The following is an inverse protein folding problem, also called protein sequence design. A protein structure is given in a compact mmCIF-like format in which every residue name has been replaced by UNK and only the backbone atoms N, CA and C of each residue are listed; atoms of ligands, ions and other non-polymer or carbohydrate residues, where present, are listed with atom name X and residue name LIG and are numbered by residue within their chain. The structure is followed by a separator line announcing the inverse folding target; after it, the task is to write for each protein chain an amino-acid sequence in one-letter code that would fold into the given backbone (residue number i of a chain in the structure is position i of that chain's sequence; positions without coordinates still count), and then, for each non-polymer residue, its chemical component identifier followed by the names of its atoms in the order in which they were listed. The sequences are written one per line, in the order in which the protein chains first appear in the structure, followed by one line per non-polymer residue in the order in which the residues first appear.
data_IF_050619908822
#
_entry.id   IF_050619908822
#
_cell.length_a   1.000
_cell.length_b   1.000
_cell.length_c   1.000
_cell.angle_alpha   90.00
_cell.angle_beta   90.00
_cell.angle_gamma   90.00
#
_symmetry.space_group_name_H-M   'P 1'
#
loop_
_entity.id
_entity.type
_entity.pdbx_description
1 polymer ?
#
# COMPACT_ATOMS: atom_id res chain seq x y z
N UNK A 1 27.51 52.18 -39.40
CA UNK A 1 26.43 52.14 -39.12
C UNK A 1 25.75 50.62 -39.11
N UNK A 2 25.35 50.28 -38.25
CA UNK A 2 24.65 49.28 -38.18
C UNK A 2 24.59 48.23 -38.89
N UNK A 3 25.03 46.81 -38.85
CA UNK A 3 24.72 45.36 -39.15
C UNK A 3 23.18 44.56 -38.35
N UNK A 4 22.29 45.01 -38.88
CA UNK A 4 21.02 44.45 -38.32
C UNK A 4 20.98 42.40 -38.94
N UNK A 5 21.57 41.32 -37.83
CA UNK A 5 21.40 40.35 -37.78
C UNK A 5 20.10 40.01 -37.34
N UNK A 6 19.37 39.57 -38.35
CA UNK A 6 17.57 38.62 -38.24
C UNK A 6 18.18 37.85 -38.21
N UNK A 7 18.08 37.03 -36.84
CA UNK A 7 18.06 35.96 -35.79
C UNK A 7 16.88 35.01 -36.61
N UNK A 8 16.62 33.96 -36.99
CA UNK A 8 15.27 33.19 -37.32
C UNK A 8 15.16 32.26 -36.22
N UNK A 9 14.52 32.44 -35.45
CA UNK A 9 14.27 31.32 -34.16
C UNK A 9 13.42 30.57 -35.00
N UNK A 10 13.93 28.95 -34.72
CA UNK A 10 13.04 28.22 -35.37
C UNK A 10 12.64 27.37 -33.79
N UNK A 11 11.03 27.90 -33.94
CA UNK A 11 10.48 26.90 -32.92
C UNK A 11 10.26 25.78 -33.02
N UNK A 12 10.81 24.62 -32.56
CA UNK A 12 10.60 23.75 -32.46
C UNK A 12 9.07 22.97 -31.81
N UNK A 13 8.20 23.06 -32.71
CA UNK A 13 6.73 22.25 -32.19
C UNK A 13 7.19 20.97 -31.92
N UNK A 14 7.42 20.44 -30.99
CA UNK A 14 7.05 18.92 -31.20
C UNK A 14 5.79 18.57 -30.62
N UNK A 15 4.67 18.59 -31.88
CA UNK A 15 3.40 18.24 -31.45
C UNK A 15 3.58 16.95 -31.18
N UNK A 16 3.88 16.81 -30.11
CA UNK A 16 3.43 14.90 -29.33
C UNK A 16 1.72 14.88 -30.05
N UNK A 17 1.74 14.00 -31.17
CA UNK A 17 0.54 13.12 -30.91
C UNK A 17 0.16 12.08 -29.91
N UNK A 18 -0.50 12.12 -29.05
CA UNK A 18 -1.32 11.67 -27.71
C UNK A 18 -2.22 10.95 -28.55
N UNK A 19 -1.86 9.23 -29.14
CA UNK A 19 -2.84 8.65 -29.31
C UNK A 19 -3.52 8.71 -28.47
N UNK A 20 -5.19 8.95 -27.95
CA UNK A 20 -6.02 8.60 -27.23
C UNK A 20 -5.74 7.08 -27.03
N UNK A 21 -5.51 6.31 -25.88
CA UNK A 21 -5.18 4.97 -25.42
C UNK A 21 -6.60 4.46 -25.82
N UNK A 22 -6.42 2.93 -26.62
CA UNK A 22 -7.24 3.08 -27.03
C UNK A 22 -8.36 1.83 -25.86
N UNK A 23 -9.90 2.78 -25.72
CA UNK A 23 -10.44 1.95 -24.66
C UNK A 23 -10.27 0.79 -24.20
N UNK A 24 -10.02 0.17 -23.39
CA UNK A 24 -9.93 -1.13 -22.32
C UNK A 24 -11.08 -1.49 -22.54
N UNK A 25 -11.68 -2.43 -23.06
CA UNK A 25 -12.99 -2.99 -23.47
C UNK A 25 -13.92 -3.22 -21.54
N UNK A 26 -14.74 -2.98 -21.01
CA UNK A 26 -15.63 -3.75 -20.23
C UNK A 26 -15.26 -4.79 -19.63
N UNK A 27 -14.91 -5.39 -18.47
CA UNK A 27 -14.72 -6.46 -17.88
C UNK A 27 -16.07 -6.66 -17.87
N UNK A 28 -16.51 -8.49 -17.80
CA UNK A 28 -17.63 -8.90 -17.40
C UNK A 28 -17.35 -9.42 -15.78
N UNK A 29 -18.21 -9.84 -14.82
CA UNK A 29 -18.15 -9.88 -13.16
C UNK A 29 -17.16 -11.07 -13.19
N UNK A 30 -16.18 -12.01 -12.41
CA UNK A 30 -15.33 -12.89 -12.31
C UNK A 30 -16.72 -13.80 -11.96
N UNK A 31 -15.53 -15.31 -13.03
CA UNK A 31 -16.96 -16.27 -12.80
C UNK A 31 -16.50 -17.40 -11.96
N UNK A 32 -16.87 -17.74 -11.40
CA UNK A 32 -16.70 -18.94 -9.97
C UNK A 32 -16.42 -20.01 -10.98
N UNK A 33 -15.37 -21.01 -10.55
CA UNK A 33 -15.07 -21.88 -10.97
C UNK A 33 -15.60 -23.50 -10.43
N UNK A 34 -16.75 -23.71 -11.32
CA UNK A 34 -17.35 -25.24 -10.93
C UNK A 34 -15.95 -26.65 -11.17
N UNK A 35 -14.81 -26.15 -11.84
CA UNK A 35 -14.18 -27.14 -12.03
C UNK A 35 -12.88 -27.13 -11.95
N UNK A 36 -12.31 -26.07 -10.88
CA UNK A 36 -10.92 -25.73 -10.56
C UNK A 36 -11.14 -25.95 -8.75
N UNK A 37 -12.01 -25.05 -8.62
CA UNK A 37 -12.76 -24.94 -6.62
C UNK A 37 -13.59 -24.16 -6.83
N UNK A 38 -14.81 -24.18 -6.61
CA UNK A 38 -15.90 -23.79 -6.20
C UNK A 38 -16.17 -21.57 -5.71
N UNK A 39 -14.72 -22.17 -4.47
CA UNK A 39 -14.27 -20.49 -4.14
C UNK A 39 -13.54 -20.33 -4.73
N UNK A 40 -13.08 -20.55 -6.18
CA UNK A 40 -12.39 -19.38 -6.76
C UNK A 40 -12.92 -18.92 -8.34
N UNK A 41 -12.64 -17.45 -8.66
CA UNK A 41 -13.53 -16.78 -9.20
C UNK A 41 -12.07 -15.88 -9.91
N UNK A 42 -12.29 -16.30 -11.17
CA UNK A 42 -11.62 -16.03 -12.56
C UNK A 42 -11.69 -14.57 -13.50
N UNK A 43 -11.40 -14.06 -13.38
CA UNK A 43 -11.60 -12.23 -13.72
C UNK A 43 -11.24 -12.91 -15.49
N UNK A 44 -11.86 -11.45 -16.44
CA UNK A 44 -11.79 -11.61 -18.13
C UNK A 44 -10.22 -11.71 -18.14
N UNK A 45 -9.65 -12.54 -19.21
CA UNK A 45 -8.29 -12.17 -19.69
C UNK A 45 -8.40 -10.69 -20.62
N UNK A 46 -7.16 -9.59 -20.62
CA UNK A 46 -7.49 -8.97 -21.69
C UNK A 46 -6.62 -8.95 -22.05
N UNK A 47 -7.17 -8.22 -23.93
CA UNK A 47 -7.04 -8.41 -24.86
C UNK A 47 -5.20 -8.29 -25.00
N UNK A 48 -4.70 -9.54 -25.39
CA UNK A 48 -3.10 -9.53 -25.76
C UNK A 48 -2.56 -9.81 -24.59
N UNK A 49 -3.23 -9.94 -23.11
CA UNK A 49 -2.82 -10.18 -21.96
C UNK A 49 -2.69 -11.83 -21.57
N UNK A 50 -2.74 -12.71 -22.19
CA UNK A 50 -3.03 -14.40 -21.97
C UNK A 50 -1.32 -14.75 -21.09
N UNK A 51 -0.37 -14.45 -21.74
CA UNK A 51 1.03 -13.94 -21.27
C UNK A 51 1.20 -12.92 -20.06
N UNK A 52 0.21 -12.18 -19.86
CA UNK A 52 0.59 -11.13 -18.47
C UNK A 52 0.77 -11.62 -17.18
N UNK A 53 1.45 -10.90 -16.12
CA UNK A 53 1.32 -11.30 -14.82
C UNK A 53 -0.17 -11.56 -14.12
N UNK A 54 -0.25 -12.59 -13.11
CA UNK A 54 -1.37 -12.88 -12.37
C UNK A 54 -1.58 -12.19 -11.05
N UNK A 55 -2.68 -11.61 -11.26
CA UNK A 55 -2.89 -11.01 -9.63
C UNK A 55 -3.85 -12.28 -9.07
N UNK A 56 -3.54 -12.43 -7.46
CA UNK A 56 -4.34 -13.17 -6.77
C UNK A 56 -4.95 -12.31 -5.98
N UNK A 57 -6.60 -11.98 -5.26
CA UNK A 57 -6.65 -11.47 -4.21
C UNK A 57 -7.48 -12.37 -3.18
N UNK A 58 -7.31 -11.49 -1.97
CA UNK A 58 -7.87 -12.51 -1.08
C UNK A 58 -8.08 -11.79 0.07
N UNK A 59 -9.23 -11.94 0.46
CA UNK A 59 -10.17 -10.89 1.12
C UNK A 59 -9.66 -11.15 2.91
N UNK A 60 -10.70 -10.23 3.27
CA UNK A 60 -10.08 -10.01 5.06
C UNK A 60 -11.13 -10.75 5.87
N UNK A 61 -11.20 -10.47 7.18
CA UNK A 61 -12.05 -11.20 7.98
C UNK A 61 -13.70 -10.88 7.47
N UNK A 62 -14.62 -12.27 7.95
CA UNK A 62 -16.06 -11.84 7.13
C UNK A 62 -16.11 -11.53 5.78
N UNK A 63 -15.38 -11.24 4.90
CA UNK A 63 -15.54 -10.84 3.82
C UNK A 63 -15.43 -12.48 2.46
N UNK A 64 -15.85 -12.59 1.45
CA UNK A 64 -15.76 -12.83 0.05
C UNK A 64 -15.15 -12.10 -1.26
N UNK A 65 -14.70 -13.14 -2.02
CA UNK A 65 -14.56 -12.74 -3.41
C UNK A 65 -15.06 -11.02 -3.97
N UNK A 66 -16.34 -11.17 -3.96
CA UNK A 66 -16.53 -10.31 -4.36
C UNK A 66 -16.34 -8.91 -3.67
N UNK A 67 -15.80 -8.30 -2.59
CA UNK A 67 -15.58 -7.35 -2.08
C UNK A 67 -14.31 -6.76 -2.93
N UNK A 68 -13.71 -7.46 -3.94
CA UNK A 68 -12.45 -6.88 -4.83
C UNK A 68 -13.21 -6.19 -6.50
N UNK A 69 -14.51 -6.17 -6.42
CA UNK A 69 -15.20 -6.33 -7.68
C UNK A 69 -16.58 -5.14 -7.39
N UNK A 70 -17.34 -5.73 -6.49
CA UNK A 70 -18.71 -4.96 -6.24
C UNK A 70 -18.95 -3.84 -5.74
N UNK A 71 -19.44 -2.82 -6.29
CA UNK A 71 -19.33 -1.41 -5.58
C UNK A 71 -19.40 -1.13 -4.25
N UNK A 72 -18.27 -0.18 -3.76
CA UNK A 72 -17.83 1.15 -4.41
C UNK A 72 -16.20 0.09 -4.81
N UNK A 73 -15.89 -0.85 -5.04
CA UNK A 73 -14.73 -1.47 -4.85
C UNK A 73 -14.02 -1.84 -6.73
N UNK A 74 -13.20 -1.04 -7.20
CA UNK A 74 -12.90 -0.95 -8.25
C UNK A 74 -11.56 -1.56 -8.81
N UNK A 75 -10.81 -2.21 -7.67
CA UNK A 75 -9.91 -2.71 -8.19
C UNK A 75 -9.75 -3.67 -9.21
N UNK A 76 -10.87 -4.71 -9.03
CA UNK A 76 -10.63 -5.34 -10.32
C UNK A 76 -10.62 -4.70 -11.70
N UNK A 77 -11.81 -4.17 -11.56
CA UNK A 77 -11.44 -2.90 -13.39
C UNK A 77 -9.95 -2.67 -13.31
N UNK A 78 -9.41 -1.71 -12.80
CA UNK A 78 -8.04 -1.46 -12.65
C UNK A 78 -7.25 -2.29 -13.08
N UNK A 79 -6.97 -3.70 -12.68
CA UNK A 79 -6.29 -4.82 -12.66
C UNK A 79 -6.60 -4.94 -14.17
N UNK A 80 -7.41 -5.20 -14.39
CA UNK A 80 -7.90 -5.56 -15.93
C UNK A 80 -7.24 -4.55 -16.77
N UNK A 81 -7.77 -3.44 -16.49
CA UNK A 81 -7.50 -2.26 -17.35
C UNK A 81 -5.98 -2.09 -17.82
N UNK A 82 -4.91 -2.39 -16.59
CA UNK A 82 -3.88 -2.18 -16.55
C UNK A 82 -3.16 -3.70 -17.18
N UNK A 83 -4.15 -4.55 -17.78
CA UNK A 83 -3.80 -5.63 -18.38
C UNK A 83 -3.19 -7.16 -17.66
N UNK A 84 -3.88 -7.51 -16.65
CA UNK A 84 -3.38 -8.36 -15.66
C UNK A 84 -4.69 -9.48 -15.61
N UNK A 85 -3.71 -10.67 -15.65
CA UNK A 85 -5.25 -12.06 -15.27
C UNK A 85 -5.13 -11.48 -13.78
N UNK A 86 -6.66 -11.94 -13.55
CA UNK A 86 -6.93 -12.04 -12.00
C UNK A 86 -7.57 -12.99 -11.76
N UNK A 87 -7.29 -13.70 -10.56
CA UNK A 87 -8.05 -14.38 -9.58
C UNK A 87 -8.46 -13.89 -8.27
N UNK A 88 -9.67 -14.11 -7.69
CA UNK A 88 -10.22 -14.13 -6.48
C UNK A 88 -10.45 -15.24 -5.61
N UNK A 89 -9.75 -14.85 -4.41
CA UNK A 89 -10.38 -17.02 -3.64
C UNK A 89 -11.03 -15.87 -2.67
N UNK A 90 -12.34 -16.92 -2.23
CA UNK A 90 -13.09 -17.27 -1.12
C UNK A 90 -11.88 -18.09 -0.38
N UNK A 91 -11.71 -17.45 0.61
CA UNK A 91 -11.00 -18.44 2.08
C UNK A 91 -12.44 -19.43 2.66
N UNK A 92 -13.36 -19.03 2.37
CA UNK A 92 -14.30 -20.63 2.57
C UNK A 92 -14.74 -20.83 1.20
N UNK A 93 -14.53 -22.86 1.80
CA UNK A 93 -15.02 -23.89 0.76
C UNK A 93 -16.00 -23.61 0.23
N UNK A 94 -17.22 -23.30 0.31
CA UNK A 94 -18.09 -23.07 0.47
C UNK A 94 -19.07 -21.40 -0.04
N UNK A 95 -17.73 -20.85 -0.42
CA UNK A 95 -18.43 -19.42 -0.85
C UNK A 95 -19.21 -18.61 -0.14
N UNK A 96 -19.38 -18.70 1.30
CA UNK A 96 -20.32 -17.98 2.50
C UNK A 96 -18.60 -16.88 2.60
N UNK A 97 -19.38 -15.92 3.98
CA UNK A 97 -18.84 -15.36 4.48
C UNK A 97 -17.93 -15.76 5.47
N UNK A 98 -16.71 -15.79 5.33
CA UNK A 98 -15.81 -16.50 6.46
C UNK A 98 -15.18 -15.84 7.85
N UNK A 99 -15.10 -16.76 8.84
CA UNK A 99 -14.85 -16.33 10.38
C UNK A 99 -13.81 -17.17 10.86
N UNK A 100 -13.14 -18.17 10.16
CA UNK A 100 -12.08 -19.24 10.26
C UNK A 100 -10.56 -18.30 10.41
N UNK A 101 -10.02 -18.88 11.48
CA UNK A 101 -8.52 -18.21 12.03
C UNK A 101 -7.22 -18.46 10.86
N UNK A 102 -6.05 -18.27 11.34
CA UNK A 102 -5.14 -17.97 10.12
C UNK A 102 -5.30 -19.27 9.59
N UNK A 103 -4.28 -20.44 10.33
CA UNK A 103 -3.86 -21.44 9.67
C UNK A 103 -5.28 -22.35 8.67
N UNK A 104 -6.58 -22.41 9.16
CA UNK A 104 -7.20 -23.07 8.36
C UNK A 104 -7.71 -22.05 6.78
N UNK A 105 -7.58 -20.76 6.79
CA UNK A 105 -7.68 -20.33 5.33
C UNK A 105 -6.31 -20.42 4.63
N UNK A 106 -5.16 -20.14 5.68
CA UNK A 106 -3.96 -20.57 4.46
C UNK A 106 -3.80 -21.86 3.69
N UNK A 107 -4.78 -22.65 4.45
CA UNK A 107 -4.50 -24.19 3.48
C UNK A 107 -5.77 -24.05 2.74
N UNK A 108 -6.60 -23.29 2.99
CA UNK A 108 -7.61 -23.18 1.64
C UNK A 108 -6.76 -22.37 0.38
N UNK A 109 -6.02 -21.33 0.97
CA UNK A 109 -5.22 -20.57 0.30
C UNK A 109 -4.19 -21.31 -0.53
N UNK A 110 -3.62 -22.22 -0.18
CA UNK A 110 -2.27 -22.94 -0.82
C UNK A 110 -2.65 -23.94 -1.47
N UNK A 111 -4.08 -24.43 -1.22
CA UNK A 111 -4.71 -25.13 -2.80
C UNK A 111 -5.25 -24.47 -3.78
N UNK A 112 -5.80 -23.03 -3.38
CA UNK A 112 -6.42 -22.31 -4.46
C UNK A 112 -5.69 -22.17 -5.58
N UNK A 113 -4.01 -21.98 -4.51
CA UNK A 113 -2.90 -21.29 -5.36
C UNK A 113 -2.35 -22.18 -6.77
N UNK A 114 -2.55 -23.48 -6.35
CA UNK A 114 -2.13 -24.74 -7.05
C UNK A 114 -3.41 -24.64 -8.42
N UNK A 115 -4.68 -24.52 -8.17
CA UNK A 115 -5.55 -24.15 -8.89
C UNK A 115 -5.09 -23.28 -10.45
N UNK A 116 -5.13 -21.70 -9.45
CA UNK A 116 -4.53 -20.66 -10.48
C UNK A 116 -3.65 -20.77 -11.01
N UNK A 117 -2.31 -21.67 -10.59
CA UNK A 117 -1.16 -21.79 -11.50
C UNK A 117 -1.36 -22.54 -12.41
N UNK A 118 -2.12 -23.50 -12.38
CA UNK A 118 -2.75 -24.55 -13.73
C UNK A 118 -3.70 -23.80 -14.59
N UNK A 119 -4.42 -23.16 -14.01
CA UNK A 119 -5.58 -22.32 -14.89
C UNK A 119 -4.52 -21.20 -15.38
N UNK A 120 -4.07 -20.60 -15.65
CA UNK A 120 -3.10 -19.66 -16.05
C UNK A 120 -1.66 -20.15 -16.94
N UNK A 121 -1.89 -21.30 -16.35
CA UNK A 121 -0.34 -21.58 -17.08
C UNK A 121 0.52 -20.54 -16.64
N UNK A 122 0.68 -20.12 -15.64
CA UNK A 122 1.75 -19.58 -15.17
C UNK A 122 2.41 -20.00 -13.84
N UNK A 123 4.46 -19.47 -14.00
CA UNK A 123 4.91 -20.27 -12.97
C UNK A 123 4.72 -19.58 -11.66
N UNK A 124 4.15 -18.33 -11.10
CA UNK A 124 4.37 -17.69 -10.15
C UNK A 124 3.26 -16.57 -10.40
N UNK A 125 2.85 -16.19 -9.05
CA UNK A 125 1.67 -14.95 -8.95
C UNK A 125 2.13 -14.03 -8.08
N UNK A 126 1.85 -12.83 -8.39
CA UNK A 126 1.13 -11.56 -6.95
C UNK A 126 -0.06 -11.71 -6.26
N UNK A 127 0.08 -11.31 -5.09
CA UNK A 127 -1.02 -11.63 -4.46
C UNK A 127 -1.15 -10.31 -3.56
N UNK A 128 -2.28 -9.95 -3.68
CA UNK A 128 -2.87 -8.36 -2.90
C UNK A 128 -4.17 -8.63 -2.02
N UNK A 129 -3.51 -8.59 -0.53
CA UNK A 129 -4.05 -9.07 0.25
C UNK A 129 -5.05 -7.91 1.16
N UNK A 130 -6.28 -7.82 1.88
CA UNK A 130 -6.72 -6.95 2.45
C UNK A 130 -6.84 -7.89 3.90
N UNK A 131 -6.75 -7.03 5.35
CA UNK A 131 -7.05 -7.04 6.40
C UNK A 131 -6.54 -8.23 6.99
N UNK A 132 -7.28 -9.05 7.52
CA UNK A 132 -6.85 -10.55 7.85
C UNK A 132 -6.59 -11.46 6.72
N UNK A 133 -6.17 -11.01 5.14
CA UNK A 133 -6.06 -11.89 4.01
C UNK A 133 -4.56 -11.92 4.41
N UNK A 134 -4.12 -11.03 4.58
CA UNK A 134 -2.70 -10.40 4.04
C UNK A 134 -2.01 -11.05 5.64
N UNK A 135 -1.89 -11.59 6.85
CA UNK A 135 -1.61 -12.72 7.76
C UNK A 135 -1.99 -14.23 7.25
N UNK A 136 -3.10 -14.39 6.80
CA UNK A 136 -3.48 -15.62 5.66
C UNK A 136 -2.62 -15.73 4.96
N UNK A 137 -2.24 -15.00 3.95
CA UNK A 137 -1.22 -14.87 3.01
C UNK A 137 0.42 -15.62 3.85
N UNK A 138 0.78 -14.79 4.74
CA UNK A 138 1.93 -15.00 5.72
C UNK A 138 1.64 -16.38 6.08
N UNK A 139 0.18 -16.46 6.91
CA UNK A 139 0.31 -18.44 7.05
C UNK A 139 -0.04 -19.57 5.95
N UNK A 140 0.46 -18.90 4.99
CA UNK A 140 0.27 -19.99 3.85
C UNK A 140 2.18 -20.40 3.78
N UNK A 141 2.74 -18.79 3.69
CA UNK A 141 4.00 -18.89 3.36
C UNK A 141 4.75 -19.64 4.43
N UNK A 142 4.47 -19.65 5.65
CA UNK A 142 4.91 -20.98 6.70
C UNK A 142 5.47 -22.35 6.23
N UNK A 143 4.70 -22.86 5.00
CA UNK A 143 5.16 -23.99 4.01
C UNK A 143 6.00 -23.52 3.08
N UNK A 144 6.95 -23.47 3.32
CA UNK A 144 7.98 -22.76 2.26
C UNK A 144 7.88 -23.48 0.77
N UNK A 145 7.17 -24.40 0.46
CA UNK A 145 6.77 -24.54 -0.90
C UNK A 145 5.57 -23.31 -1.63
N UNK A 146 5.15 -22.78 -0.90
CA UNK A 146 4.27 -21.92 -1.18
C UNK A 146 5.23 -20.62 -1.83
N UNK A 147 6.16 -20.18 -1.40
CA UNK A 147 6.83 -19.00 -1.60
C UNK A 147 7.99 -18.79 -2.81
N UNK A 148 7.89 -20.00 -3.77
CA UNK A 148 8.35 -20.44 -4.84
C UNK A 148 7.52 -20.19 -6.04
N UNK A 149 6.26 -19.84 -5.37
CA UNK A 149 5.00 -19.61 -6.90
C UNK A 149 4.66 -18.17 -6.03
N UNK A 150 4.94 -17.04 -5.61
CA UNK A 150 4.80 -16.02 -5.41
C UNK A 150 5.81 -14.84 -5.49
N UNK A 151 5.83 -13.66 -6.50
CA UNK A 151 6.66 -13.02 -6.61
C UNK A 151 6.35 -11.91 -5.82
N UNK A 152 5.45 -11.10 -5.01
CA UNK A 152 5.36 -10.53 -3.92
C UNK A 152 4.15 -10.69 -3.38
N UNK A 153 4.08 -9.76 -2.23
CA UNK A 153 2.80 -10.08 -1.95
C UNK A 153 2.69 -8.28 -1.10
N UNK A 154 1.78 -8.12 -1.29
CA UNK A 154 0.94 -6.38 -1.41
C UNK A 154 -0.08 -6.76 0.32
N UNK A 155 -0.13 -5.51 1.35
CA UNK A 155 -0.73 -5.97 2.60
C UNK A 155 -1.68 -4.46 2.48
N UNK A 156 -2.86 -4.72 3.10
CA UNK A 156 -3.41 -3.28 2.61
C UNK A 156 -4.25 -3.67 4.09
N UNK A 157 -3.99 -2.31 4.80
CA UNK A 157 -4.68 -2.64 6.60
C UNK A 157 -4.75 -3.99 7.01
N UNK A 158 -3.96 -4.59 6.65
CA UNK A 158 -3.58 -6.00 7.21
C UNK A 158 -2.87 -5.88 8.83
N UNK A 159 -3.75 -6.43 10.00
CA UNK A 159 -3.28 -6.35 11.40
C UNK A 159 -1.79 -6.93 11.49
N UNK A 160 -0.75 -6.55 11.01
CA UNK A 160 0.18 -7.57 10.84
C UNK A 160 1.09 -7.62 11.94
N UNK A 161 1.07 -6.76 13.28
CA UNK A 161 1.05 -7.05 15.14
C UNK A 161 -0.25 -7.46 15.86
N UNK A 162 -1.36 -7.35 15.10
CA UNK A 162 -2.59 -7.39 15.60
C UNK A 162 -3.42 -6.40 15.43
N UNK A 163 -4.55 -6.13 16.02
CA UNK A 163 -5.60 -5.24 16.15
C UNK A 163 -6.23 -4.79 17.12
N UNK A 164 -6.26 -3.88 17.79
CA UNK A 164 -6.50 -3.25 18.87
C UNK A 164 -8.16 -3.72 19.22
N UNK A 165 -8.95 -3.60 18.03
CA UNK A 165 -10.32 -3.67 17.99
C UNK A 165 -10.47 -5.27 18.64
N UNK A 166 -9.40 -6.47 18.21
CA UNK A 166 -9.47 -7.70 18.62
C UNK A 166 -9.26 -7.82 20.09
N UNK A 167 -8.42 -6.88 20.67
CA UNK A 167 -8.52 -7.07 22.36
C UNK A 167 -9.42 -6.10 22.88
N UNK A 168 -9.83 -5.26 22.46
CA UNK A 168 -10.97 -4.42 22.99
C UNK A 168 -12.08 -5.36 22.87
N UNK A 169 -12.98 -5.77 21.57
CA UNK A 169 -13.28 -7.26 21.41
C UNK A 169 -13.67 -8.36 22.62
N UNK A 170 -12.19 -8.77 22.66
CA UNK A 170 -12.07 -9.85 24.05
C UNK A 170 -12.36 -9.17 25.51
N UNK A 171 -11.86 -8.04 25.59
CA UNK A 171 -12.12 -7.44 26.91
C UNK A 171 -13.89 -7.06 27.45
N UNK A 172 -15.09 -7.32 26.14
CA UNK A 172 -16.18 -6.68 26.82
C UNK A 172 -16.82 -8.32 27.26
N UNK A 173 -15.93 -9.65 27.22
CA UNK A 173 -16.34 -10.85 27.63
C UNK A 173 -17.53 -11.28 26.97
N UNK A 174 -17.66 -11.27 25.44
CA UNK A 174 -18.33 -11.26 24.37
C UNK A 174 -17.31 -12.61 23.73
N UNK A 175 -17.69 -13.83 23.19
CA UNK A 175 -17.38 -14.80 22.70
C UNK A 175 -16.86 -14.03 21.40
N UNK A 176 -15.25 -14.44 20.76
CA UNK A 176 -14.58 -14.23 20.07
C UNK A 176 -14.84 -15.06 18.95
N UNK A 177 -14.97 -14.40 17.44
CA UNK A 177 -14.78 -15.57 16.43
C UNK A 177 -13.22 -16.18 16.20
N UNK A 178 -12.90 -17.30 15.91
CA UNK A 178 -11.69 -17.78 15.19
C UNK A 178 -10.51 -16.75 14.94
N UNK A 179 -11.57 -16.15 13.94
CA UNK A 179 -10.58 -14.99 12.62
C UNK A 179 -10.52 -13.46 14.10
N UNK A 180 -11.31 -13.54 14.77
CA UNK A 180 -11.01 -12.57 15.72
C UNK A 180 -9.99 -11.95 16.40
N UNK A 181 -10.09 -13.52 17.31
CA UNK A 181 -9.47 -14.36 18.40
C UNK A 181 -8.05 -14.18 17.91
N UNK A 182 -7.67 -14.92 16.73
CA UNK A 182 -6.64 -15.08 15.77
C UNK A 182 -5.58 -13.42 15.36
N UNK A 183 -6.66 -12.42 15.82
CA UNK A 183 -5.70 -10.85 15.30
C UNK A 183 -5.63 -9.94 16.83
N UNK A 184 -5.86 -11.26 17.72
CA UNK A 184 -5.22 -10.53 19.16
C UNK A 184 -3.87 -9.96 19.23
N UNK A 185 -3.21 -8.94 19.91
CA UNK A 185 -1.92 -8.58 19.78
C UNK A 185 -0.89 -9.57 20.62
N UNK A 186 -1.52 -10.39 21.86
CA UNK A 186 -0.81 -11.26 22.39
C UNK A 186 -0.62 -12.63 21.28
N UNK A 187 -1.39 -12.72 20.36
CA UNK A 187 -1.92 -14.10 19.31
C UNK A 187 -1.10 -13.97 17.91
N UNK A 188 -1.07 -12.32 17.79
CA UNK A 188 -0.22 -11.95 16.60
C UNK A 188 1.08 -11.94 17.10
N UNK A 189 1.72 -11.58 18.31
CA UNK A 189 3.28 -11.22 18.56
C UNK A 189 3.78 -12.83 18.64
N UNK A 190 2.99 -14.04 18.56
CA UNK A 190 3.39 -14.99 18.95
C UNK A 190 3.28 -15.56 17.24
N UNK A 191 2.43 -15.39 16.61
CA UNK A 191 2.96 -15.77 14.96
C UNK A 191 3.81 -15.07 14.56
N UNK A 192 4.72 -13.33 14.53
CA UNK A 192 5.34 -12.67 14.26
C UNK A 192 6.72 -13.74 14.81
N UNK A 193 7.00 -14.14 15.77
CA UNK A 193 8.27 -15.12 16.04
C UNK A 193 8.21 -16.08 15.24
N UNK A 194 7.72 -16.48 14.80
CA UNK A 194 7.57 -18.04 13.45
C UNK A 194 7.37 -17.54 12.54
N UNK A 195 6.76 -16.52 12.14
CA UNK A 195 6.33 -15.81 10.11
C UNK A 195 8.00 -15.14 9.91
N UNK A 196 8.00 -13.83 10.85
CA UNK A 196 9.69 -13.35 10.45
C UNK A 196 10.92 -13.93 10.07
N UNK A 197 11.28 -15.05 10.37
CA UNK A 197 12.09 -16.05 9.93
C UNK A 197 12.13 -16.48 8.74
N UNK A 198 10.77 -16.64 8.72
CA UNK A 198 10.47 -17.41 7.88
C UNK A 198 10.34 -16.31 6.18
N UNK A 199 9.55 -15.30 6.32
CA UNK A 199 9.22 -13.77 5.30
C UNK A 199 11.13 -13.91 5.18
N UNK A 200 11.87 -13.79 6.20
CA UNK A 200 13.31 -13.16 5.59
C UNK A 200 13.74 -14.19 4.81
N UNK A 201 13.99 -15.33 4.86
CA UNK A 201 14.56 -16.70 4.37
C UNK A 201 13.65 -17.23 2.61
N UNK A 202 12.13 -16.88 2.89
CA UNK A 202 11.92 -17.06 1.94
C UNK A 202 12.34 -15.62 0.93
N UNK A 203 12.53 -14.51 1.15
CA UNK A 203 13.37 -13.58 -0.16
C UNK A 203 11.80 -12.71 -0.57
N UNK A 204 10.71 -13.51 -0.47
CA UNK A 204 9.92 -12.90 -1.34
C UNK A 204 9.66 -11.62 -0.78
N UNK A 205 9.65 -10.33 -1.30
CA UNK A 205 9.18 -9.23 -0.75
C UNK A 205 8.01 -8.79 -0.76
N UNK A 206 8.10 -7.97 0.44
CA UNK A 206 6.46 -7.81 0.69
C UNK A 206 6.28 -6.22 0.96
N UNK A 207 5.17 -5.59 0.86
CA UNK A 207 4.77 -4.13 0.15
C UNK A 207 3.76 -3.60 0.85
N UNK A 208 3.49 -2.76 2.13
CA UNK A 208 2.39 -2.52 3.11
C UNK A 208 1.95 -1.28 2.60
N UNK A 209 -0.03 -1.60 2.65
CA UNK A 209 -0.77 -0.09 2.26
C UNK A 209 -1.04 0.15 4.00
N UNK A 210 -0.83 0.87 4.86
CA UNK A 210 -1.82 1.48 5.64
C UNK A 210 -2.81 2.35 5.35
N UNK A 211 -4.16 2.18 6.37
CA UNK A 211 -4.61 3.32 6.75
C UNK A 211 -5.21 3.92 7.49
N UNK A 212 -5.51 5.21 7.82
CA UNK A 212 -5.21 5.99 8.88
C UNK A 212 -6.07 6.74 9.54
N UNK A 213 -7.37 7.00 9.08
CA UNK A 213 -8.75 7.56 8.49
C UNK A 213 -9.98 6.80 9.31
N UNK A 214 -10.26 6.47 10.39
CA UNK A 214 -11.63 5.73 11.12
C UNK A 214 -12.91 6.05 10.50
N UNK A 215 -12.32 7.62 9.76
CA UNK A 215 -13.91 8.06 9.66
C UNK A 215 -14.53 8.52 8.44
N UNK A 216 -13.69 8.21 7.20
CA UNK A 216 -13.59 8.27 6.47
C UNK A 216 -13.59 7.37 5.12
N UNK A 217 -14.56 6.87 4.31
CA UNK A 217 -16.01 7.20 4.55
C UNK A 217 -16.07 6.47 5.87
N UNK A 218 -17.66 7.22 6.13
CA UNK A 218 -17.55 6.43 7.61
C UNK A 218 -18.43 5.13 7.42
N UNK A 219 -17.90 4.06 7.75
CA UNK A 219 -18.66 2.54 7.89
C UNK A 219 -19.39 2.32 9.27
N UNK A 220 -20.00 1.78 10.01
CA UNK A 220 -20.95 1.44 11.39
C UNK A 220 -19.69 0.69 12.08
N UNK A 221 -18.90 -0.18 11.73
CA UNK A 221 -17.96 -0.86 12.77
C UNK A 221 -17.25 0.69 13.08
N UNK A 222 -16.24 1.18 11.97
CA UNK A 222 -14.99 1.71 12.32
C UNK A 222 -15.44 2.96 13.10
N UNK A 223 -16.75 3.98 12.82
CA UNK A 223 -17.33 5.32 13.51
C UNK A 223 -17.47 4.94 15.14
N UNK A 224 -17.94 3.19 15.35
CA UNK A 224 -17.39 2.84 17.00
C UNK A 224 -16.36 2.62 17.40
N UNK A 225 -15.32 2.03 16.97
CA UNK A 225 -14.11 1.69 16.92
C UNK A 225 -13.27 2.60 17.36
N UNK A 226 -13.19 3.41 15.72
CA UNK A 226 -12.40 4.14 15.71
C UNK A 226 -12.19 5.16 16.90
N UNK A 227 -13.25 5.98 17.54
CA UNK A 227 -12.89 6.75 18.25
C UNK A 227 -12.17 5.95 19.81
N UNK A 228 -12.49 4.95 20.53
CA UNK A 228 -12.44 4.34 20.91
C UNK A 228 -11.18 4.00 21.01
N UNK A 229 -10.54 3.45 20.09
CA UNK A 229 -8.87 2.99 19.39
C UNK A 229 -8.18 4.04 19.94
N UNK A 230 -8.53 5.69 19.30
CA UNK A 230 -7.56 6.98 19.65
C UNK A 230 -8.03 7.28 20.89
N UNK A 231 -8.40 6.75 21.62
CA UNK A 231 -8.77 6.88 23.50
C UNK A 231 -7.31 6.29 23.80
N UNK A 232 -7.59 4.67 23.26
CA UNK A 232 -6.69 4.24 23.95
C UNK A 232 -5.12 4.14 23.73
N UNK A 233 -5.02 4.44 22.32
CA UNK A 233 -3.65 4.85 21.68
C UNK A 233 -2.69 5.86 21.93
N UNK A 234 -4.04 7.28 22.71
CA UNK A 234 -2.99 8.57 22.67
C UNK A 234 -3.16 8.97 21.24
N UNK A 235 -4.05 8.74 20.50
CA UNK A 235 -4.27 9.47 19.37
C UNK A 235 -3.45 9.31 18.00
N UNK A 236 -3.09 7.69 18.31
CA UNK A 236 -2.39 7.14 17.17
C UNK A 236 -3.34 6.90 15.80
N UNK A 237 -3.08 7.31 14.74
CA UNK A 237 -3.81 7.82 13.61
C UNK A 237 -4.25 5.59 13.11
N UNK A 238 -5.75 5.56 13.08
CA UNK A 238 -6.02 4.32 13.07
C UNK A 238 -6.93 4.05 11.64
N UNK A 239 -7.65 3.27 11.90
CA UNK A 239 -8.69 3.17 10.44
C UNK A 239 -9.49 2.19 10.66
N UNK A 240 -9.90 2.61 12.64
CA UNK A 240 -10.95 1.93 12.91
C UNK A 240 -11.26 0.42 13.27
N UNK A 241 -9.86 -0.31 12.60
CA UNK A 241 -9.92 -1.58 13.39
C UNK A 241 -7.75 -1.69 13.91
N UNK A 242 -7.47 -1.17 13.28
CA UNK A 242 -5.97 -0.84 13.96
C UNK A 242 -5.01 0.29 13.51
N UNK A 243 -4.23 0.55 14.10
CA UNK A 243 -3.39 1.66 14.29
C UNK A 243 -2.62 1.92 12.94
N UNK A 244 -1.52 2.75 12.51
CA UNK A 244 -0.88 2.53 11.17
C UNK A 244 0.38 1.37 11.62
N UNK A 245 0.43 1.74 12.97
CA UNK A 245 1.98 0.83 13.23
C UNK A 245 1.70 -0.45 13.27
N UNK A 246 0.86 -1.19 13.49
CA UNK A 246 0.46 -2.51 13.57
C UNK A 246 0.17 -2.97 12.05
N UNK A 247 -0.33 -2.10 10.74
CA UNK A 247 -0.35 -2.67 9.60
C UNK A 247 1.11 -2.79 8.97
N UNK A 248 2.33 -2.48 9.55
CA UNK A 248 3.48 -2.38 9.08
C UNK A 248 4.38 -3.38 9.52
N UNK A 249 4.67 -4.25 8.48
CA UNK A 249 5.93 -5.11 8.63
C UNK A 249 7.85 -4.89 8.51
N UNK A 250 8.22 -5.68 8.87
CA UNK A 250 9.84 -5.33 9.63
C UNK A 250 10.63 -4.60 8.26
N UNK A 251 11.06 -3.76 8.44
CA UNK A 251 11.89 -3.18 7.31
C UNK A 251 13.05 -3.98 6.51
N UNK A 252 13.14 -5.13 6.93
CA UNK A 252 13.84 -6.38 6.89
C UNK A 252 13.51 -7.41 5.10
N UNK A 253 12.35 -7.04 5.22
CA UNK A 253 12.27 -7.72 4.00
C UNK A 253 10.48 -7.47 3.94
N UNK A 254 9.88 -5.93 4.34
CA UNK A 254 9.53 -5.49 3.68
C UNK A 254 9.29 -3.78 3.15
N UNK A 255 8.35 -3.13 2.51
CA UNK A 255 8.79 -1.59 1.80
C UNK A 255 7.02 -1.40 2.61
N UNK A 256 7.13 -0.32 2.73
CA UNK A 256 6.23 0.71 3.23
C UNK A 256 5.94 1.69 2.02
N UNK A 257 5.15 0.93 1.39
CA UNK A 257 3.78 2.16 0.55
C UNK A 257 3.19 3.18 0.84
N UNK A 258 3.38 3.86 2.20
CA UNK A 258 2.79 4.52 2.67
C UNK A 258 1.18 4.57 3.51
N UNK A 259 0.53 5.41 3.80
CA UNK A 259 -0.77 5.28 3.96
C UNK A 259 -1.72 5.89 3.24
N UNK A 260 -2.87 5.64 3.78
CA UNK A 260 -4.74 6.42 2.63
C UNK A 260 -5.08 6.50 4.23
N UNK A 261 -5.79 7.84 4.09
CA UNK A 261 -6.43 8.81 4.62
C UNK A 261 -8.08 8.28 5.08
N UNK A 262 -7.96 6.74 5.00
CA UNK A 262 -9.59 6.33 4.62
C UNK A 262 -9.89 5.25 5.87
N UNK A 263 -11.01 5.09 5.99
CA UNK A 263 -11.36 3.63 6.99
C UNK A 263 -10.85 2.52 6.42
N UNK A 264 -10.99 1.56 7.40
CA UNK A 264 -10.41 -0.03 7.20
C UNK A 264 -11.17 -0.83 5.88
N UNK A 265 -12.36 -0.80 5.82
CA UNK A 265 -12.74 -1.16 4.45
C UNK A 265 -12.72 -0.38 3.18
N UNK A 266 -12.48 1.01 3.23
CA UNK A 266 -12.42 1.49 2.10
C UNK A 266 -11.34 1.35 1.70
N UNK A 267 -9.77 1.44 2.59
CA UNK A 267 -8.22 0.87 2.07
C UNK A 267 -8.26 -0.12 0.80
N UNK A 268 -9.44 -1.17 0.73
CA UNK A 268 -9.13 -1.68 -0.48
C UNK A 268 -9.77 -1.44 -1.77
N UNK A 269 -10.11 -0.03 -1.85
CA UNK A 269 -10.94 0.45 -2.87
C UNK A 269 -9.98 0.56 -3.88
N UNK A 270 -9.80 -0.15 -5.12
CA UNK A 270 -8.96 0.13 -6.20
C UNK A 270 -8.57 1.33 -6.49
N UNK A 271 -9.32 2.36 -6.89
CA UNK A 271 -8.48 3.74 -6.86
C UNK A 271 -7.49 4.53 -5.83
N UNK A 272 -7.28 4.00 -4.86
CA UNK A 272 -7.14 4.69 -3.69
C UNK A 272 -5.38 3.99 -3.55
N UNK A 273 -5.20 2.62 -4.12
CA UNK A 273 -4.44 1.79 -3.51
C UNK A 273 -3.91 1.15 -5.19
N UNK A 274 -4.27 0.63 -6.11
CA UNK A 274 -3.95 -0.13 -7.00
C UNK A 274 -3.16 0.76 -7.87
N UNK A 275 -3.01 1.84 -8.01
CA UNK A 275 -1.88 2.69 -9.07
C UNK A 275 -0.07 2.59 -7.90
N UNK A 276 -0.74 2.33 -6.68
CA UNK A 276 0.80 2.35 -5.85
C UNK A 276 1.61 0.84 -5.95
N UNK A 277 0.63 -0.09 -6.21
CA UNK A 277 0.73 -1.85 -6.24
C UNK A 277 0.99 -1.96 -7.83
N UNK A 278 0.66 -1.32 -8.40
CA UNK A 278 0.99 -1.38 -10.22
C UNK A 278 1.90 -0.88 -10.64
N UNK A 279 2.33 -0.15 -10.11
CA UNK A 279 3.93 0.96 -10.15
C UNK A 279 4.61 -0.56 -9.72
N UNK A 280 5.06 -0.94 -8.39
CA UNK A 280 5.66 -2.09 -7.99
C UNK A 280 5.58 -3.28 -8.93
N UNK A 281 4.63 -3.83 -9.24
CA UNK A 281 4.58 -4.53 -10.03
C UNK A 281 4.89 -4.62 -11.50
N UNK A 282 4.89 -3.44 -11.95
CA UNK A 282 5.45 -2.94 -13.31
C UNK A 282 6.77 -2.88 -13.31
N UNK A 283 7.50 -2.41 -12.13
CA UNK A 283 9.17 -2.54 -11.76
C UNK A 283 9.97 -3.87 -11.62
N UNK A 284 9.07 -4.96 -10.69
CA UNK A 284 9.65 -6.35 -11.00
C UNK A 284 9.50 -6.68 -12.43
N UNK A 285 8.21 -6.45 -13.06
CA UNK A 285 8.13 -7.15 -14.44
C UNK A 285 9.55 -6.75 -15.46
N UNK A 286 9.36 -5.31 -15.07
CA UNK A 286 10.63 -4.65 -15.88
C UNK A 286 11.97 -5.29 -16.12
N UNK A 287 11.87 -6.11 -14.55
CA UNK A 287 13.49 -6.15 -14.33
C UNK A 287 14.68 -5.51 -14.27
N UNK A 288 14.04 -4.57 -13.99
CA UNK A 288 15.00 -3.35 -13.53
C UNK A 288 15.51 -3.65 -11.90
N UNK A 289 16.54 -4.31 -12.00
CA UNK A 289 17.36 -4.83 -11.16
C UNK A 289 16.62 -4.35 -9.69
N UNK A 290 16.35 -5.23 -8.75
CA UNK A 290 16.03 -5.09 -7.03
C UNK A 290 16.31 -3.66 -6.89
N UNK A 291 14.54 -3.10 -6.57
CA UNK A 291 14.62 -1.96 -5.87
C UNK A 291 15.33 -1.80 -4.40
N UNK A 292 17.07 -1.65 -4.90
CA UNK A 292 17.48 -2.01 -3.32
C UNK A 292 17.37 -0.60 -2.46
N UNK A 293 17.19 -0.48 -1.39
CA UNK A 293 16.57 0.24 -0.89
C UNK A 293 18.24 0.70 -0.16
N UNK A 294 18.47 2.32 -1.03
CA UNK A 294 19.39 2.43 -0.99
C UNK A 294 19.43 3.64 -0.19
N UNK A 295 17.90 4.36 0.31
CA UNK A 295 18.26 5.14 1.28
C UNK A 295 16.63 5.87 2.32
N UNK A 296 16.55 5.28 3.75
CA UNK A 296 15.64 5.73 4.72
C UNK A 296 16.04 6.64 5.51
N UNK A 297 14.68 6.56 5.94
CA UNK A 297 14.60 7.61 7.50
C UNK A 297 14.28 9.21 6.90
N UNK A 298 14.07 9.39 5.80
CA UNK A 298 13.55 10.37 5.19
C UNK A 298 14.51 11.98 5.89
N UNK A 299 15.14 12.35 5.01
CA UNK A 299 16.01 13.87 4.89
C UNK A 299 16.36 14.01 6.35
N UNK A 300 16.41 13.12 7.29
CA UNK A 300 17.18 13.47 8.95
C UNK A 300 17.78 11.93 8.76
N UNK A 301 18.65 12.37 9.79
CA UNK A 301 20.06 11.44 9.87
C UNK A 301 20.26 11.38 11.75
N UNK A 302 19.95 10.46 12.47
CA UNK A 302 20.35 10.96 14.05
C UNK A 302 22.42 10.32 13.91
N UNK A 303 23.07 10.43 12.48
CA UNK A 303 24.48 10.24 12.77
C UNK A 303 25.06 8.58 12.75
N UNK A 304 23.88 7.50 13.60
CA UNK A 304 24.68 6.51 13.53
C UNK A 304 23.57 5.30 12.83
N UNK A 305 23.22 5.62 11.88
CA UNK A 305 22.23 4.59 10.98
C UNK A 305 21.19 4.35 10.89
N UNK A 306 20.26 4.77 12.19
CA UNK A 306 18.91 4.58 12.74
C UNK A 306 18.16 5.34 11.78
N UNK A 307 17.09 4.83 11.21
CA UNK A 307 15.98 5.60 10.23
C UNK A 307 14.88 6.21 11.17
N UNK A 308 15.26 7.80 11.20
CA UNK A 308 13.87 8.55 11.68
C UNK A 308 12.64 9.15 10.90
N UNK A 309 11.85 8.57 11.78
CA UNK A 309 10.35 9.49 11.03
C UNK A 309 10.97 10.75 10.36
N UNK A 310 11.07 10.57 8.33
CA UNK A 310 11.60 11.78 8.40
C UNK A 310 11.29 13.25 8.38
N UNK A 311 11.77 13.94 8.06
CA UNK A 311 11.42 15.26 7.92
C UNK A 311 10.26 15.74 7.40
N UNK A 312 9.00 15.72 8.34
CA UNK A 312 7.76 16.08 7.40
C UNK A 312 7.15 17.50 7.02
N UNK A 313 8.46 18.41 7.23
CA UNK A 313 8.24 19.49 6.95
C UNK A 313 8.68 19.88 5.73
N UNK A 314 9.10 18.56 5.26
CA UNK A 314 9.87 18.54 3.85
C UNK A 314 8.26 18.09 3.24
N UNK A 315 8.61 18.19 1.64
CA UNK A 315 7.52 17.97 0.47
C UNK A 315 7.86 16.32 0.43
N UNK A 316 7.21 15.68 -0.63
CA UNK A 316 7.77 13.93 -1.18
C UNK A 316 8.92 14.96 -2.14
N UNK A 317 9.50 14.06 -2.80
CA UNK A 317 10.74 14.10 -3.68
C UNK A 317 10.37 14.56 -5.09
N UNK A 318 10.67 16.24 -5.50
CA UNK A 318 10.48 16.69 -6.54
C UNK A 318 11.37 15.90 -7.83
N UNK A 319 12.77 15.82 -7.27
CA UNK A 319 13.77 15.80 -8.19
C UNK A 319 15.10 14.75 -7.68
N UNK A 320 15.73 14.15 -8.19
CA UNK A 320 16.62 13.31 -8.13
C UNK A 320 17.70 13.03 -8.71
N UNK A 321 19.07 12.81 -8.42
CA UNK A 321 20.13 12.65 -9.42
C UNK A 321 21.05 11.79 -9.08
N UNK A 322 21.70 11.03 -9.46
CA UNK A 322 23.15 10.55 -8.64
C UNK A 322 24.17 11.20 -9.01
N UNK A 323 25.63 11.88 -8.56
CA UNK A 323 26.31 12.79 -8.47
C UNK A 323 27.45 12.24 -7.76
N UNK A 324 28.50 11.81 -8.41
CA UNK A 324 29.98 11.11 -7.43
C UNK A 324 29.63 10.37 -6.13
N UNK A 325 28.76 9.58 -6.48
CA UNK A 325 28.88 8.27 -5.52
C UNK A 325 27.65 8.82 -4.44
N UNK A 326 26.83 10.02 -4.99
CA UNK A 326 25.62 10.12 -3.46
C UNK A 326 24.40 10.55 -4.56
N UNK A 327 23.54 10.24 -3.96
CA UNK A 327 22.21 10.37 -4.05
C UNK A 327 21.73 11.68 -3.64
N UNK A 328 21.13 12.81 -4.57
CA UNK A 328 20.47 14.34 -4.35
C UNK A 328 19.47 13.94 -4.50
N UNK A 329 18.28 14.69 -3.85
CA UNK A 329 16.82 14.96 -4.12
C UNK A 329 16.76 16.18 -3.71
N UNK A 330 15.83 16.67 -4.19
CA UNK A 330 15.24 18.11 -4.03
C UNK A 330 13.73 18.11 -3.64
N UNK A 331 13.67 18.99 -2.49
CA UNK A 331 12.34 19.25 -1.85
C UNK A 331 11.87 20.29 -2.01
N UNK A 332 10.99 20.78 -1.41
CA UNK A 332 9.83 21.99 -0.88
C UNK A 332 9.70 22.16 0.47
N UNK A 333 10.41 23.32 1.42
CA UNK A 333 10.33 23.29 3.00
C UNK A 333 8.87 23.63 3.37
N UNK A 334 8.18 23.50 4.00
CA UNK A 334 7.13 23.70 4.43
C UNK A 334 5.74 23.30 3.74
N UNK A 335 5.72 22.45 2.67
CA UNK A 335 4.86 22.39 2.22
C UNK A 335 3.64 21.69 2.41
N UNK A 336 3.79 21.19 3.54
CA UNK A 336 1.81 20.85 3.98
C UNK A 336 1.27 22.52 4.74
N UNK A 337 2.42 23.09 5.13
CA UNK A 337 1.64 24.56 5.67
C UNK A 337 1.22 25.47 4.40
N UNK A 338 2.30 25.33 3.21
CA UNK A 338 1.50 25.83 1.78
C UNK A 338 0.40 25.52 1.42
N UNK A 339 0.22 24.36 1.42
CA UNK A 339 -1.33 23.84 0.95
C UNK A 339 -2.12 24.12 1.87
N UNK A 340 -1.61 23.93 3.33
CA UNK A 340 -3.19 24.78 4.07
C UNK A 340 -3.34 25.82 3.75
N UNK A 341 -2.16 26.86 3.62
CA UNK A 341 -2.19 28.30 3.05
C UNK A 341 -3.18 28.78 2.27
N UNK A 342 -2.74 27.62 1.21
CA UNK A 342 -3.47 27.88 -0.04
C UNK A 342 -4.80 27.84 -0.04
N UNK A 343 -5.16 26.65 0.58
CA UNK A 343 -6.46 26.01 0.50
C UNK A 343 -7.48 27.49 1.77
N UNK A 344 -6.50 27.45 2.31
CA UNK A 344 -7.61 28.46 3.68
C UNK A 344 -7.86 29.92 2.35
N UNK A 345 -6.12 30.48 1.72
CA UNK A 345 -6.81 31.59 0.54
C UNK A 345 -7.97 31.36 -0.48
N UNK A 346 -7.70 30.17 -0.81
CA UNK A 346 -8.79 30.10 -2.11
C UNK A 346 -10.55 29.53 -1.21
N UNK A 347 -10.28 29.11 -0.22
CA UNK A 347 -11.91 28.71 0.40
C UNK A 347 -12.68 29.79 1.19
N UNK A 348 -11.84 30.78 1.64
CA UNK A 348 -11.96 31.78 2.88
C UNK A 348 -12.77 31.28 4.27
N UNK A 349 -11.71 29.67 4.60
CA UNK A 349 -12.29 29.04 5.37
C UNK A 349 -11.38 29.54 7.03
N UNK A 350 -10.78 30.18 7.01
CA UNK A 350 -9.74 30.62 8.01
C UNK A 350 -9.42 30.16 9.29
N UNK A 351 -9.04 29.07 8.44
CA UNK A 351 -8.50 27.30 9.66
C UNK A 351 -6.88 26.96 9.13
N UNK A 352 -6.17 27.91 8.42
CA UNK A 352 -4.73 28.07 8.26
C UNK A 352 -4.09 27.82 9.98
N UNK A 353 -3.32 27.30 9.82
CA UNK A 353 -2.66 26.59 11.38
C UNK A 353 -3.88 25.45 12.38
N UNK A 354 -4.26 24.78 12.13
CA UNK A 354 -4.94 23.57 12.54
C UNK A 354 -3.82 22.53 13.35
N UNK A 355 -3.40 22.15 14.19
CA UNK A 355 -2.57 21.26 14.39
C UNK A 355 -1.99 19.80 13.40
N UNK A 356 -1.01 20.13 12.51
CA UNK A 356 -0.61 19.09 11.97
C UNK A 356 0.06 18.50 12.66
N UNK A 357 0.20 17.30 12.93
CA UNK A 357 1.24 16.46 14.14
C UNK A 357 2.74 16.68 13.68
N UNK A 358 3.56 17.11 14.27
CA UNK A 358 5.12 16.76 14.14
C UNK A 358 4.95 17.78 12.65
N UNK A 359 4.60 19.30 12.43
CA UNK A 359 4.76 20.18 11.40
C UNK A 359 4.81 21.35 12.36
N UNK A 360 5.56 22.42 11.71
CA UNK A 360 5.38 23.56 12.52
C UNK A 360 5.06 24.57 11.29
N UNK A 361 4.00 25.15 11.55
CA UNK A 361 3.67 26.40 10.58
C UNK A 361 3.88 27.40 11.11
N UNK A 362 4.49 29.06 10.51
CA UNK A 362 4.76 30.12 10.84
C UNK A 362 2.63 30.70 10.90
N UNK A 363 3.00 32.07 12.14
CA UNK A 363 1.76 32.27 11.89
C UNK A 363 1.20 32.73 11.10
N UNK A 364 1.45 33.52 10.68
CA UNK A 364 0.82 34.46 9.25
C UNK A 364 1.55 33.32 8.21
N UNK A 365 0.76 33.18 7.61
CA UNK A 365 0.93 32.38 5.92
C UNK A 365 1.99 33.11 5.47
N UNK A 366 2.04 34.76 5.18
CA UNK A 366 3.11 34.92 4.44
C UNK A 366 4.78 35.06 5.32
N UNK A 367 4.87 34.52 5.76
CA UNK A 367 6.12 34.07 6.37
C UNK A 367 6.54 32.92 6.31
N UNK A 368 6.20 32.35 5.39
CA UNK A 368 5.82 30.88 5.12
C UNK A 368 7.25 30.89 4.12
N UNK A 369 8.68 30.31 4.39
CA UNK A 369 10.01 30.37 3.58
C UNK A 369 9.93 30.52 2.36
N UNK A 370 9.04 29.41 1.87
CA UNK A 370 8.50 29.13 0.45
C UNK A 370 9.77 28.93 -0.64
N UNK A 371 10.97 28.14 0.43
CA UNK A 371 12.26 27.49 -0.03
C UNK A 371 12.36 26.30 -0.50
N UNK A 372 13.30 25.79 -1.64
CA UNK A 372 13.51 24.57 -2.16
C UNK A 372 14.63 24.12 -1.43
N UNK A 373 14.59 23.02 -0.89
CA UNK A 373 16.17 22.18 -0.37
C UNK A 373 16.92 20.84 -1.16
N UNK A 374 18.00 21.01 -1.31
CA UNK A 374 18.35 19.73 -1.97
C UNK A 374 19.35 19.19 -0.72
N UNK A 375 18.92 17.71 -0.84
CA UNK A 375 19.09 16.95 0.12
C UNK A 375 20.11 15.81 -0.59
N UNK A 376 21.35 15.52 0.39
CA UNK A 376 22.70 14.42 -0.35
C UNK A 376 22.05 12.98 0.80
N UNK A 377 21.79 12.15 -0.11
CA UNK A 377 22.11 10.81 0.64
C UNK A 377 23.48 10.71 0.45
N UNK A 378 24.67 9.77 1.40
CA UNK A 378 25.58 9.09 1.56
C UNK A 378 25.89 8.19 1.61
N UNK A 379 25.90 7.10 0.94
CA UNK A 379 25.51 5.37 0.91
C UNK A 379 26.39 4.89 2.08
N UNK A 380 27.55 5.28 2.39
CA UNK A 380 28.50 4.88 3.05
C UNK A 380 28.50 5.02 4.50
N UNK A 381 27.91 6.13 4.84
CA UNK A 381 27.36 6.64 6.29
C UNK A 381 26.06 6.44 6.52
N UNK A 382 25.65 6.24 5.74
CA UNK A 382 23.92 6.40 5.26
C UNK A 382 23.28 7.38 6.08
N UNK A 383 23.60 8.39 5.95
CA UNK A 383 23.36 9.58 6.16
C UNK A 383 22.97 10.42 5.39
N UNK A 384 21.37 11.35 5.32
CA UNK A 384 21.07 12.68 4.85
C UNK A 384 21.67 13.74 5.56
N UNK A 385 22.28 15.12 4.09
CA UNK A 385 22.25 16.00 4.80
C UNK A 385 22.18 17.00 3.70
N UNK A 386 21.31 18.27 4.20
CA UNK A 386 20.68 18.99 2.99
C UNK A 386 22.16 20.01 3.07
N UNK A 387 22.67 19.61 1.90
CA UNK A 387 22.85 20.82 0.90
C UNK A 387 23.33 22.03 0.37
N UNK A 388 22.23 22.23 0.38
CA UNK A 388 21.28 23.51 -0.30
C UNK A 388 20.12 23.81 0.10
N UNK A 389 19.75 25.28 0.00
CA UNK A 389 18.35 25.79 0.57
C UNK A 389 17.96 27.01 -0.36
#
# INVERSE_FOLDING_TARGET
MRRTKIGLILVFACVIFASAPASVPAQNAPVASLFWAPNIFFGDIPPGGERAPVIVFVHGINGIAQDWWAPPNDMYALAFAAGYRTAFVNLSANGTRNNDGIIPNATVLRKALVSILIKFNAPSVYIVAHSKGGVVVEGAMLDQSFSFYVKAVFTIATPNFGAEVADWAASTGAPLSPALEALRIDRMAAFRSIADPVAVVAGVPYYTISASNYAVPPHPLTTITGPILSQLTGGVPNDGVLTVPRSRLSAFYSFDLGDVPVSHFAAATGNLVFPRINAQIRTLEAGTVAFKKIATGGFSSDGDGNALPGDRQNSFPWSTQWFKGKLYVGTGRAFLCVVAATNDAATGSHTYATPIPNVECTPDPKDLPLAAEIWRYTPETRSWERVYQ
#
